data_IF_644600141180
#
_entry.id   IF_644600141180
#
_cell.length_a   1.000
_cell.length_b   1.000
_cell.length_c   1.000
_cell.angle_alpha   90.00
_cell.angle_beta   90.00
_cell.angle_gamma   90.00
#
_symmetry.space_group_name_H-M   'P 1'
#
loop_
_entity.id
_entity.type
_entity.pdbx_description
1 polymer ?
#
# COMPACT_ATOMS: atom_id res chain seq x y z
N UNK A 1 7.21 -4.57 2.87
CA UNK A 1 7.33 -4.16 4.27
C UNK A 1 8.71 -3.35 3.23
N UNK A 2 8.82 -2.27 4.12
CA UNK A 2 9.53 -1.04 4.29
C UNK A 2 10.96 -1.26 3.71
N UNK A 3 11.67 -2.66 3.71
CA UNK A 3 13.34 -3.23 3.31
C UNK A 3 13.07 -2.89 2.13
N UNK A 4 11.66 -3.71 0.98
CA UNK A 4 11.11 -3.68 -0.23
C UNK A 4 11.13 -2.41 -0.94
N UNK A 5 10.78 -1.44 -0.07
CA UNK A 5 10.31 -0.18 -0.96
C UNK A 5 11.48 0.86 -0.98
N UNK A 6 12.72 0.61 0.00
CA UNK A 6 13.91 1.03 -0.13
C UNK A 6 14.75 0.20 -1.23
N UNK A 7 14.63 -1.06 -1.41
CA UNK A 7 15.38 -1.47 -2.71
C UNK A 7 14.57 -1.32 -3.90
N UNK A 8 13.19 -0.88 -3.58
CA UNK A 8 12.42 -0.28 -5.11
C UNK A 8 12.87 0.88 -5.32
N UNK A 9 13.61 2.25 -4.53
CA UNK A 9 13.54 3.76 -4.55
C UNK A 9 12.54 4.84 -4.20
N UNK A 10 11.64 4.05 -3.60
CA UNK A 10 10.37 4.65 -2.68
C UNK A 10 10.91 5.98 -2.05
N UNK A 11 10.48 6.89 -1.96
CA UNK A 11 11.37 7.72 -0.82
C UNK A 11 10.33 8.40 -0.14
N UNK A 12 9.18 8.42 -0.21
CA UNK A 12 8.21 8.79 0.86
C UNK A 12 6.64 8.10 0.08
N UNK A 13 5.75 7.77 0.89
CA UNK A 13 4.49 7.25 0.76
C UNK A 13 3.49 8.51 1.52
N UNK A 14 2.17 9.06 0.97
CA UNK A 14 1.19 9.24 1.19
C UNK A 14 0.11 8.63 1.42
N UNK A 15 -1.04 8.35 2.33
CA UNK A 15 -2.02 7.31 2.46
C UNK A 15 -2.82 7.86 1.33
N UNK A 16 -3.82 7.14 0.93
CA UNK A 16 -4.28 7.31 -0.01
C UNK A 16 -6.06 6.85 0.45
N UNK A 17 -5.89 5.88 1.00
CA UNK A 17 -7.38 5.18 1.17
C UNK A 17 -7.01 4.24 2.77
N UNK A 18 -7.51 4.46 3.83
CA UNK A 18 -7.70 3.65 5.05
C UNK A 18 -8.30 2.62 5.05
N UNK A 19 -7.46 1.50 5.23
CA UNK A 19 -9.01 0.32 5.09
C UNK A 19 -9.32 -0.28 6.56
N UNK A 20 -10.48 -0.44 6.84
CA UNK A 20 -11.32 -0.19 8.64
C UNK A 20 -10.84 -1.71 8.50
N UNK A 21 -11.03 -2.84 7.38
CA UNK A 21 -10.76 -4.10 7.38
C UNK A 21 -9.10 -4.81 7.86
N UNK A 22 -8.22 -3.74 7.69
CA UNK A 22 -7.38 -4.09 7.99
C UNK A 22 -6.29 -2.76 8.36
N UNK A 23 -6.51 -2.45 9.63
CA UNK A 23 -5.76 -1.45 10.60
C UNK A 23 -4.21 -1.61 11.09
N UNK A 24 -4.10 -0.86 10.33
CA UNK A 24 -1.99 -0.67 10.05
C UNK A 24 -1.66 -1.11 8.64
N UNK A 25 -2.72 -1.53 7.33
CA UNK A 25 -2.05 -1.71 6.08
C UNK A 25 -2.73 -0.88 5.21
N UNK A 26 -2.84 0.04 5.48
CA UNK A 26 -3.51 1.42 4.18
C UNK A 26 -3.08 0.72 3.07
N UNK A 27 -3.30 1.47 1.75
CA UNK A 27 -3.45 1.64 0.36
C UNK A 27 -2.64 3.02 0.20
N UNK A 28 -1.38 3.71 -0.20
CA UNK A 28 -0.58 4.23 0.12
C UNK A 28 -0.19 4.66 -1.61
N UNK A 29 0.11 6.04 -2.00
CA UNK A 29 0.96 6.34 -3.56
C UNK A 29 2.15 6.69 -2.78
N UNK A 30 3.04 5.68 -3.51
CA UNK A 30 4.62 6.02 -3.52
C UNK A 30 5.11 7.10 -4.35
N UNK A 31 6.12 7.83 -3.97
CA UNK A 31 6.47 8.94 -4.79
C UNK A 31 8.25 8.41 -4.52
N UNK A 32 8.69 8.87 -5.90
CA UNK A 32 10.09 8.34 -5.75
C UNK A 32 10.76 9.16 -7.69
N UNK A 33 11.91 9.23 -6.60
CA UNK A 33 12.45 9.91 -8.62
C UNK A 33 12.69 8.73 -9.50
N UNK A 34 12.31 7.87 -9.57
CA UNK A 34 12.36 6.52 -10.46
C UNK A 34 11.31 7.31 -11.09
N UNK A 35 10.96 7.38 -11.77
CA UNK A 35 9.56 8.16 -13.01
C UNK A 35 8.59 6.63 -13.09
N UNK A 36 9.11 5.10 -12.95
CA UNK A 36 8.25 4.28 -13.04
C UNK A 36 7.76 3.84 -11.96
N UNK A 37 8.26 4.40 -10.55
CA UNK A 37 8.16 4.07 -9.66
C UNK A 37 6.74 4.93 -9.16
N UNK A 38 7.21 6.16 -8.96
CA UNK A 38 6.40 7.08 -9.31
C UNK A 38 4.56 7.34 -9.52
N UNK A 39 4.19 7.93 -8.40
CA UNK A 39 2.50 7.83 -8.30
C UNK A 39 1.98 6.25 -8.08
N UNK A 40 3.04 5.29 -8.33
CA UNK A 40 2.38 3.58 -7.91
C UNK A 40 1.29 3.65 -6.78
N UNK A 41 0.96 2.65 -6.53
CA UNK A 41 -0.46 2.61 -5.67
C UNK A 41 0.24 1.13 -4.93
N UNK A 42 0.18 1.25 -3.35
CA UNK A 42 0.84 0.19 -2.70
C UNK A 42 0.58 0.10 -1.53
N UNK A 43 0.03 -1.40 -1.24
CA UNK A 43 -0.71 -1.66 -0.48
C UNK A 43 0.50 -2.82 0.69
N UNK A 44 0.69 -2.18 1.52
CA UNK A 44 1.65 -2.43 3.18
C UNK A 44 1.11 -3.43 3.61
N UNK A 45 1.06 -4.67 3.48
CA UNK A 45 0.54 -5.86 4.32
C UNK A 45 1.35 -5.91 5.46
N UNK A 46 1.08 -5.82 6.84
CA UNK A 46 1.54 -6.51 8.04
C UNK A 46 1.88 -8.02 8.14
N UNK A 47 2.35 -8.87 8.23
CA UNK A 47 2.54 -10.14 8.20
C UNK A 47 1.07 -10.98 8.58
N UNK A 48 0.34 -10.04 9.76
CA UNK A 48 -0.87 -10.98 9.86
C UNK A 48 -1.76 -10.00 9.90
N UNK A 49 -1.81 -8.95 9.84
CA UNK A 49 -2.86 -7.57 9.52
C UNK A 49 -3.61 -7.59 8.08
N UNK A 50 -5.29 -8.44 8.41
CA UNK A 50 -6.45 -8.44 7.63
C UNK A 50 -6.81 -9.89 7.10
N UNK A 51 -8.07 -9.93 6.62
CA UNK A 51 -8.50 -11.14 6.18
C UNK A 51 -7.85 -12.03 4.56
N UNK A 52 -8.15 -12.94 4.65
CA UNK A 52 -8.29 -13.40 3.25
C UNK A 52 -8.61 -12.67 2.57
N UNK A 53 -9.18 -11.77 2.23
CA UNK A 53 -10.03 -10.71 1.23
C UNK A 53 -9.22 -9.56 1.00
N UNK A 54 -8.39 -8.92 2.04
CA UNK A 54 -7.21 -8.13 1.86
C UNK A 54 -7.06 -7.59 0.37
N UNK A 55 -6.59 -8.11 -0.61
CA UNK A 55 -6.19 -7.84 -2.42
C UNK A 55 -6.97 -7.88 -2.60
N UNK A 56 -8.34 -8.70 -2.83
CA UNK A 56 -9.84 -8.45 -3.26
C UNK A 56 -10.16 -6.90 -2.83
N UNK A 57 -10.50 -6.78 -1.66
CA UNK A 57 -10.85 -5.21 -1.29
C UNK A 57 -10.73 -4.12 -1.71
N UNK A 58 -9.15 -4.20 -1.82
CA UNK A 58 -8.24 -3.17 -2.64
C UNK A 58 -8.29 -3.58 -4.43
N UNK A 59 -8.61 -4.15 -4.44
CA UNK A 59 -8.44 -4.25 -5.91
C UNK A 59 -9.98 -3.76 -6.66
N UNK A 60 -10.96 -4.20 -5.54
CA UNK A 60 -12.46 -3.90 -6.09
C UNK A 60 -12.84 -2.66 -5.70
N UNK A 61 -12.08 -1.80 -4.85
CA UNK A 61 -12.44 -0.50 -4.37
C UNK A 61 -12.77 -0.12 -3.62
N UNK A 62 -13.41 -1.12 -2.79
CA UNK A 62 -14.34 -1.55 -1.48
C UNK A 62 -14.18 -0.67 -0.22
N UNK A 63 -14.78 0.52 -0.19
CA UNK A 63 -15.05 1.61 1.09
C UNK A 63 -15.97 0.77 1.97
N UNK A 64 -15.43 0.16 2.32
CA UNK A 64 -16.04 -0.33 3.84
C UNK A 64 -16.23 0.26 4.76
#
# INVERSE_FOLDING_TARGET
SSHALGQMGVDALTVRMPLPASPGSPLCVAHSHVKAIDGLEVALKGGQVGTDRYFSSIRDGLRS
#
